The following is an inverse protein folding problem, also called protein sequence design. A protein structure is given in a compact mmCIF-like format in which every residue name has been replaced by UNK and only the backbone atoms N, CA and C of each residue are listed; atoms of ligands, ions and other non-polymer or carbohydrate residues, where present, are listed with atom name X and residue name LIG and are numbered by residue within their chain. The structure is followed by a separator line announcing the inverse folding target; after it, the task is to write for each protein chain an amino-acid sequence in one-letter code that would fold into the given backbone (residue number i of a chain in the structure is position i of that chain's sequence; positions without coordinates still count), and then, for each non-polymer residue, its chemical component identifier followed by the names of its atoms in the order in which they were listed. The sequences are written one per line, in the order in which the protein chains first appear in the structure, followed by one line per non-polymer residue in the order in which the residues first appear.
data_IF_024166698086
#
_entry.id   IF_024166698086
#
_cell.length_a   1.000
_cell.length_b   1.000
_cell.length_c   1.000
_cell.angle_alpha   90.00
_cell.angle_beta   90.00
_cell.angle_gamma   90.00
#
_symmetry.space_group_name_H-M   'P 1'
#
loop_
_entity.id
_entity.type
_entity.pdbx_description
1 polymer ?
#
# COMPACT_ATOMS: atom_id res chain seq x y z
N UNK A 1 -21.23 19.61 -6.72
CA UNK A 1 -19.73 19.06 -6.06
C UNK A 1 -19.62 18.28 -4.95
N UNK A 2 -18.41 17.63 -6.01
CA UNK A 2 -18.67 15.82 -5.94
C UNK A 2 -16.92 15.59 -4.80
N UNK A 3 -16.82 14.67 -4.23
CA UNK A 3 -15.75 14.01 -3.19
C UNK A 3 -14.76 13.00 -4.35
N UNK A 4 -13.59 13.33 -4.78
CA UNK A 4 -12.39 12.51 -5.48
C UNK A 4 -12.48 11.69 -4.36
N UNK A 5 -12.14 10.47 -4.50
CA UNK A 5 -10.84 9.63 -4.15
C UNK A 5 -10.03 8.95 -4.96
N UNK A 6 -8.66 9.42 -4.33
CA UNK A 6 -7.73 9.21 -5.66
C UNK A 6 -6.87 8.23 -4.97
N UNK A 7 -6.52 7.12 -5.41
CA UNK A 7 -5.57 6.19 -4.92
C UNK A 7 -4.58 5.96 -5.43
N UNK A 8 -2.95 6.72 -4.47
CA UNK A 8 -1.77 6.44 -4.62
C UNK A 8 -0.73 4.90 -4.48
N UNK A 9 -0.34 4.11 -5.77
CA UNK A 9 0.13 2.46 -5.38
C UNK A 9 1.57 2.93 -6.06
N UNK A 10 2.42 1.85 -6.13
CA UNK A 10 3.67 1.41 -6.63
C UNK A 10 4.17 0.27 -6.13
N UNK A 11 5.30 -0.12 -6.90
CA UNK A 11 5.74 -1.19 -6.05
C UNK A 11 6.60 -0.99 -4.79
N UNK A 12 6.97 -1.50 -4.07
CA UNK A 12 7.98 -1.68 -2.76
C UNK A 12 9.11 -0.62 -3.02
N UNK A 13 9.24 0.68 -2.34
CA UNK A 13 10.50 1.21 -2.81
C UNK A 13 10.33 2.43 -3.91
N UNK A 14 9.36 2.31 -4.72
CA UNK A 14 8.56 3.69 -5.77
C UNK A 14 8.38 4.38 -5.31
N UNK A 15 8.80 5.02 -3.76
CA UNK A 15 8.38 6.15 -3.16
C UNK A 15 6.96 6.84 -3.01
N UNK A 16 5.94 6.09 -2.99
CA UNK A 16 4.71 6.44 -2.60
C UNK A 16 4.48 7.33 -1.08
N UNK A 17 4.74 7.01 -0.11
CA UNK A 17 5.27 7.94 1.04
C UNK A 17 5.86 9.26 0.94
N UNK A 18 6.59 9.55 -0.01
CA UNK A 18 6.64 10.82 -0.34
C UNK A 18 5.75 11.63 -1.23
N UNK A 19 5.04 11.09 -2.02
CA UNK A 19 4.12 11.77 -2.37
C UNK A 19 3.20 11.59 -1.61
N UNK A 20 2.68 10.81 -0.55
CA UNK A 20 1.71 10.73 0.30
C UNK A 20 2.30 12.12 1.28
N UNK A 21 3.23 12.41 1.78
CA UNK A 21 3.82 13.22 2.81
C UNK A 21 3.51 14.44 2.39
N UNK A 22 4.06 14.63 0.93
CA UNK A 22 3.82 15.77 0.30
C UNK A 22 2.47 16.45 -0.22
N UNK A 23 1.81 15.41 0.11
CA UNK A 23 -0.01 15.66 -0.27
C UNK A 23 -0.54 16.48 1.14
N UNK A 24 -0.04 15.90 2.47
CA UNK A 24 -0.14 16.02 3.72
C UNK A 24 0.24 17.57 4.36
N UNK A 25 1.52 17.56 3.48
CA UNK A 25 1.63 19.57 4.08
C UNK A 25 0.83 20.21 3.04
N UNK A 26 0.18 20.01 2.05
CA UNK A 26 -0.69 20.72 1.18
C UNK A 26 -1.85 20.54 1.84
N UNK A 27 -2.06 19.82 2.74
CA UNK A 27 -3.41 19.70 3.68
C UNK A 27 -4.67 18.74 3.31
N UNK A 28 -4.23 17.57 2.58
CA UNK A 28 -5.14 17.36 1.95
C UNK A 28 -4.93 15.71 2.79
N UNK A 29 -6.27 15.44 3.43
CA UNK A 29 -6.14 13.97 4.06
C UNK A 29 -5.73 12.67 3.08
N UNK A 30 -5.00 11.80 3.50
CA UNK A 30 -3.88 11.04 2.84
C UNK A 30 -4.35 9.73 4.42
N UNK A 31 -5.12 8.76 3.46
CA UNK A 31 -5.15 7.65 4.64
C UNK A 31 -3.87 6.76 4.20
N UNK A 32 -3.73 6.03 4.85
CA UNK A 32 -2.45 4.56 4.70
C UNK A 32 -2.99 3.08 4.97
N UNK A 33 -3.00 2.50 3.74
CA UNK A 33 -3.78 1.15 4.25
C UNK A 33 -2.87 0.12 4.98
N UNK A 34 -1.06 0.34 4.39
CA UNK A 34 -0.34 -0.46 5.04
C UNK A 34 -0.41 -0.44 6.92
N UNK A 35 -0.37 1.12 6.96
CA UNK A 35 -1.59 1.24 8.91
C UNK A 35 -2.49 0.91 9.30
N UNK A 36 -3.41 0.26 8.12
CA UNK A 36 -4.63 -0.48 8.62
C UNK A 36 -4.26 -1.72 9.30
N UNK A 37 -3.09 -2.42 8.11
CA UNK A 37 -2.76 -3.82 8.37
C UNK A 37 -2.19 -3.76 9.50
N UNK A 38 -1.69 -2.87 9.83
CA UNK A 38 -0.85 -3.12 10.99
C UNK A 38 -1.60 -2.86 12.52
N UNK A 39 -2.62 -2.32 12.32
CA UNK A 39 -3.92 -2.37 13.62
C UNK A 39 -4.57 -3.88 13.51
N UNK A 40 -4.82 -4.63 12.59
CA UNK A 40 -4.99 -5.44 12.92
C UNK A 40 -5.12 -6.44 13.72
N UNK A 41 -3.36 -6.63 14.10
CA UNK A 41 -2.62 -7.35 14.81
C UNK A 41 -2.72 -6.93 16.66
N UNK A 42 -3.31 -5.94 16.43
CA UNK A 42 -4.10 -5.39 17.83
C UNK A 42 -5.31 -5.82 18.02
N UNK A 43 -6.12 -6.30 17.31
CA UNK A 43 -7.97 -6.70 17.44
C UNK A 43 -7.36 -8.26 17.89
N UNK A 44 -8.44 -8.29 19.05
CA UNK A 44 -8.93 -9.65 19.73
C UNK A 44 -9.06 -10.68 18.72
N UNK A 45 -10.22 -10.23 18.28
CA UNK A 45 -11.11 -10.62 16.59
C UNK A 45 -9.88 -11.60 16.10
N UNK A 46 -9.00 -10.61 15.43
CA UNK A 46 -8.35 -11.31 14.10
C UNK A 46 -7.50 -11.64 14.80
N UNK A 47 -6.60 -11.55 15.99
CA UNK A 47 -5.78 -12.54 16.67
C UNK A 47 -6.41 -13.76 16.44
N UNK A 48 -7.77 -13.89 17.50
CA UNK A 48 -8.91 -15.12 17.46
C UNK A 48 -8.68 -16.10 16.16
N UNK A 49 -8.87 -15.29 14.90
CA UNK A 49 -8.74 -16.38 13.40
C UNK A 49 -7.08 -15.99 13.12
N UNK A 50 -6.66 -15.44 13.12
CA UNK A 50 -4.97 -15.94 13.52
C UNK A 50 -4.47 -17.21 14.20
N UNK A 51 -4.83 -17.56 15.12
CA UNK A 51 -4.91 -18.39 15.72
C UNK A 51 -5.56 -19.80 15.43
N UNK A 52 -6.72 -19.51 14.76
CA UNK A 52 -7.18 -20.52 14.34
C UNK A 52 -6.54 -21.20 12.93
N UNK A 53 -5.67 -20.63 12.18
CA UNK A 53 -5.26 -20.69 10.79
C UNK A 53 -3.39 -20.79 10.88
N UNK A 54 -2.80 -20.15 11.96
CA UNK A 54 -1.54 -19.84 12.25
C UNK A 54 -1.00 -20.26 13.73
N UNK A 55 -2.08 -21.60 14.50
CA UNK A 55 -1.11 -21.58 15.77
C UNK A 55 -0.07 -21.65 16.60
N UNK A 56 0.77 -22.00 15.38
CA UNK A 56 1.94 -22.05 15.30
C UNK A 56 2.83 -20.90 15.79
N UNK A 57 2.28 -19.73 14.94
CA UNK A 57 2.94 -18.26 15.31
C UNK A 57 2.71 -17.81 16.95
N UNK A 58 1.91 -18.62 17.74
CA UNK A 58 1.91 -17.93 18.86
C UNK A 58 2.92 -18.92 20.32
N UNK A 59 3.25 -18.72 21.23
CA UNK A 59 3.88 -18.88 22.43
C UNK A 59 2.62 -18.52 23.33
N UNK A 60 2.16 -19.55 23.74
CA UNK A 60 1.43 -19.76 24.89
C UNK A 60 0.06 -19.10 24.14
N UNK A 61 -0.15 -18.19 24.45
CA UNK A 61 -1.17 -16.72 24.50
C UNK A 61 -0.75 -15.63 24.02
N UNK A 62 0.54 -15.39 23.41
CA UNK A 62 1.25 -14.30 22.74
C UNK A 62 1.53 -14.94 21.42
N UNK A 63 0.91 -13.93 20.50
CA UNK A 63 0.93 -13.47 19.62
C UNK A 63 2.52 -13.12 19.20
N UNK A 64 3.23 -13.68 18.04
CA UNK A 64 4.59 -13.76 17.62
C UNK A 64 4.48 -13.43 16.09
N UNK A 65 4.24 -11.91 15.82
CA UNK A 65 4.48 -11.08 14.23
C UNK A 65 5.68 -11.32 13.78
N UNK A 66 6.87 -11.81 14.16
CA UNK A 66 8.02 -12.46 13.44
C UNK A 66 8.04 -14.02 12.97
N UNK A 67 7.56 -14.55 14.12
CA UNK A 67 7.14 -15.89 13.73
C UNK A 67 6.22 -16.15 12.23
N UNK A 68 5.16 -15.10 12.46
CA UNK A 68 3.83 -15.47 11.46
C UNK A 68 4.49 -14.88 9.91
N UNK A 69 5.55 -13.70 10.19
CA UNK A 69 6.65 -13.29 8.83
C UNK A 69 6.78 -14.32 8.06
N UNK A 70 8.16 -15.28 9.07
CA UNK A 70 8.78 -15.89 8.43
C UNK A 70 7.99 -17.23 7.81
N UNK A 71 6.97 -17.46 8.52
CA UNK A 71 6.34 -18.56 8.69
C UNK A 71 5.43 -18.61 7.04
N UNK A 72 5.31 -17.41 6.79
CA UNK A 72 4.46 -17.32 4.98
C UNK A 72 5.35 -16.84 4.27
N UNK A 73 6.71 -16.23 4.77
CA UNK A 73 7.24 -15.67 3.57
C UNK A 73 7.68 -16.69 2.65
N UNK A 74 8.48 -18.04 3.54
CA UNK A 74 8.99 -19.16 2.65
C UNK A 74 7.87 -20.11 2.09
N UNK A 75 6.26 -19.81 2.11
CA UNK A 75 5.33 -20.22 1.63
C UNK A 75 4.29 -19.47 1.04
N UNK A 76 4.06 -19.68 -0.51
CA UNK A 76 2.94 -19.11 -1.12
C UNK A 76 1.75 -18.45 -0.72
N UNK A 77 1.60 -19.93 -0.65
CA UNK A 77 0.06 -20.98 0.05
C UNK A 77 -0.57 -20.15 1.18
N UNK A 78 0.59 -20.08 2.00
CA UNK A 78 0.23 -19.32 3.43
C UNK A 78 0.17 -17.74 3.76
N UNK A 79 0.76 -17.42 2.88
CA UNK A 79 0.59 -15.84 2.19
C UNK A 79 -0.65 -15.63 1.50
N UNK A 80 -1.09 -16.36 0.81
CA UNK A 80 -2.16 -16.03 0.14
C UNK A 80 -3.49 -16.28 1.50
N UNK A 81 -3.22 -17.40 1.81
CA UNK A 81 -4.48 -17.53 3.11
C UNK A 81 -4.37 -16.37 4.42
N UNK A 82 -3.43 -15.90 4.62
CA UNK A 82 -3.18 -14.75 5.78
C UNK A 82 -3.92 -13.57 4.65
N UNK A 83 -3.78 -13.31 3.58
CA UNK A 83 -4.47 -12.48 2.97
C UNK A 83 -5.78 -12.44 2.89
N UNK A 84 -6.37 -13.61 2.79
CA UNK A 84 -7.51 -13.72 3.11
C UNK A 84 -8.24 -13.22 3.84
N UNK A 85 -7.48 -13.62 4.99
CA UNK A 85 -8.03 -13.38 6.66
C UNK A 85 -7.85 -11.93 6.50
N UNK A 86 -7.21 -11.13 5.85
CA UNK A 86 -6.78 -9.94 6.37
C UNK A 86 -8.12 -8.80 5.57
N UNK A 87 -7.84 -9.00 4.26
CA UNK A 87 -8.55 -8.54 2.81
C UNK A 87 -10.20 -7.84 3.14
N UNK A 88 -11.07 -8.70 3.90
CA UNK A 88 -12.23 -8.31 4.41
C UNK A 88 -11.96 -6.90 5.46
N UNK A 89 -11.16 -7.02 6.12
CA UNK A 89 -11.25 -6.10 7.23
C UNK A 89 -10.99 -5.02 6.41
N UNK A 90 -10.07 -4.77 6.18
CA UNK A 90 -9.63 -3.66 5.18
C UNK A 90 -10.47 -3.34 4.17
N UNK A 91 -11.15 -4.11 3.26
CA UNK A 91 -12.19 -4.03 2.63
C UNK A 91 -13.39 -3.13 3.46
N UNK A 92 -14.14 -3.37 4.07
CA UNK A 92 -15.16 -3.10 5.00
C UNK A 92 -14.21 -1.50 5.29
N UNK A 93 -13.17 -1.37 6.15
CA UNK A 93 -12.35 -0.13 6.78
C UNK A 93 -12.88 0.80 5.05
N UNK A 94 -11.82 0.36 4.12
CA UNK A 94 -12.47 1.38 3.24
C UNK A 94 -13.52 1.91 2.64
N UNK A 95 -14.53 0.95 2.20
CA UNK A 95 -16.03 1.24 2.36
C UNK A 95 -16.68 1.88 3.31
N UNK A 96 -15.97 2.13 4.92
CA UNK A 96 -16.69 2.64 5.47
C UNK A 96 -16.07 4.17 5.62
N UNK A 97 -15.04 4.33 5.00
CA UNK A 97 -14.30 5.72 5.05
C UNK A 97 -14.56 6.62 3.61
N UNK A 98 -14.76 5.58 2.61
CA UNK A 98 -15.91 6.31 1.49
C UNK A 98 -16.98 6.73 1.96
N UNK A 99 -17.92 6.01 2.53
CA UNK A 99 -19.20 6.26 3.06
C UNK A 99 -19.38 7.51 3.60
N UNK A 100 -18.16 7.78 5.10
CA UNK A 100 -17.98 9.06 5.71
C UNK A 100 -17.69 10.50 5.02
N UNK A 101 -16.38 10.47 4.07
CA UNK A 101 -16.35 11.44 3.44
C UNK A 101 -17.27 11.50 2.19
N UNK A 102 -18.23 12.74 2.60
CA UNK A 102 -19.46 12.62 1.31
C UNK A 102 -19.36 14.55 1.24
N UNK A 103 -18.51 15.12 1.50
CA UNK A 103 -18.25 16.76 1.37
C UNK A 103 -17.17 16.76 0.04
N UNK A 104 -17.10 17.82 0.00
CA UNK A 104 -16.44 18.46 -1.31
C UNK A 104 -15.22 18.08 -1.29
N UNK A 105 -14.14 17.87 -1.74
CA UNK A 105 -12.96 18.10 -1.91
C UNK A 105 -12.07 16.49 -2.65
N UNK A 106 -10.85 16.26 -2.36
CA UNK A 106 -10.22 15.55 -3.17
C UNK A 106 -9.39 14.84 -1.61
N UNK A 107 -9.24 13.29 -1.47
CA UNK A 107 -9.23 11.97 -0.35
C UNK A 107 -8.16 11.22 -1.27
N UNK A 108 -7.06 11.02 -0.07
CA UNK A 108 -5.98 10.32 -0.87
C UNK A 108 -6.08 9.12 0.07
N UNK A 109 -5.37 7.93 -0.76
CA UNK A 109 -5.33 6.34 -0.24
C UNK A 109 -3.69 6.08 -0.75
N UNK A 110 -2.89 5.85 -0.01
CA UNK A 110 -1.64 5.68 -0.03
C UNK A 110 -1.86 3.61 0.26
N UNK A 111 -1.80 2.80 -0.63
CA UNK A 111 -2.09 1.49 -1.34
C UNK A 111 -1.28 0.86 -1.86
N UNK A 112 0.11 -0.04 -1.49
CA UNK A 112 0.76 -0.46 -1.79
C UNK A 112 0.13 -1.31 -3.13
N UNK A 113 -0.85 -2.34 -2.37
CA UNK A 113 -1.27 -3.46 -3.57
C UNK A 113 -2.39 -3.32 -3.60
N UNK A 114 -2.81 -2.51 -4.18
CA UNK A 114 -4.40 -1.60 -4.93
C UNK A 114 -4.52 -2.72 -5.79
N UNK A 115 -4.11 -2.85 -6.99
CA UNK A 115 -4.62 -3.82 -7.99
C UNK A 115 -5.02 -5.11 -7.36
N UNK A 116 -3.69 -5.82 -6.69
CA UNK A 116 -3.91 -7.07 -6.28
C UNK A 116 -4.90 -7.18 -5.09
N UNK A 117 -5.13 -6.27 -5.05
CA UNK A 117 -6.97 -6.29 -3.73
C UNK A 117 -8.23 -5.74 -4.72
N UNK A 118 -7.47 -5.54 -5.74
CA UNK A 118 -8.77 -5.65 -6.65
C UNK A 118 -9.77 -4.12 -6.33
N UNK A 119 -8.76 -3.29 -5.84
CA UNK A 119 -9.48 -2.02 -5.14
C UNK A 119 -9.29 -0.66 -6.01
N UNK A 120 -8.63 -0.78 -7.31
CA UNK A 120 -8.78 0.64 -7.94
C UNK A 120 -10.03 0.91 -8.54
N UNK A 121 -11.03 -0.12 -8.69
CA UNK A 121 -12.63 0.41 -8.79
C UNK A 121 -13.00 1.26 -7.41
N UNK A 122 -13.05 1.41 -6.43
CA UNK A 122 -13.25 2.31 -5.56
C UNK A 122 -12.68 3.90 -5.47
N UNK A 123 -12.02 3.85 -6.37
CA UNK A 123 -11.07 5.68 -6.60
C UNK A 123 -11.57 5.88 -8.05
N UNK A 124 -11.61 7.54 -7.86
CA UNK A 124 -11.59 7.99 -9.00
C UNK A 124 -10.34 8.10 -9.73
N UNK A 125 -10.13 8.22 -9.07
CA UNK A 125 -8.51 8.21 -9.89
C UNK A 125 -7.33 7.31 -9.42
N UNK A 126 -5.91 6.62 -10.18
CA UNK A 126 -4.79 5.79 -10.24
C UNK A 126 -3.82 6.56 -9.91
N UNK A 127 -2.94 7.33 -9.15
CA UNK A 127 -1.75 7.77 -9.39
C UNK A 127 -0.84 6.62 -8.84
N UNK A 128 0.49 6.52 -10.22
CA UNK A 128 1.42 5.55 -9.88
C UNK A 128 2.53 6.24 -9.44
N UNK A 129 3.22 5.94 -8.16
CA UNK A 129 4.25 6.06 -8.22
C UNK A 129 5.40 6.00 -8.29
N UNK A 130 6.24 5.69 -9.47
CA UNK A 130 7.08 5.03 -10.54
C UNK A 130 8.61 5.73 -10.21
N UNK A 131 9.58 4.54 -10.34
CA UNK A 131 10.80 4.72 -10.24
C UNK A 131 11.15 3.85 -11.34
N UNK A 132 13.02 3.53 -11.49
CA UNK A 132 13.61 2.65 -12.51
C UNK A 132 13.61 1.50 -11.22
N UNK A 133 13.76 0.33 -11.93
CA UNK A 133 14.95 -0.70 -11.08
C UNK A 133 15.57 -0.58 -9.69
N UNK A 134 16.66 -0.15 -10.68
CA UNK A 134 17.61 -0.51 -10.06
C UNK A 134 17.34 0.67 -8.84
N UNK A 135 17.16 2.12 -9.23
CA UNK A 135 16.88 2.56 -8.23
C UNK A 135 16.03 2.86 -6.80
N UNK A 136 14.93 1.34 -7.48
CA UNK A 136 14.34 0.94 -6.24
C UNK A 136 14.72 -0.09 -5.42
N UNK A 137 15.55 -1.23 -6.29
CA UNK A 137 16.48 -1.59 -5.42
C UNK A 137 17.02 -1.34 -4.57
N UNK A 138 17.97 -0.38 -4.93
CA UNK A 138 18.97 0.25 -3.61
C UNK A 138 18.56 1.07 -2.71
N UNK A 139 17.23 1.26 -2.76
CA UNK A 139 16.42 2.48 -2.12
C UNK A 139 15.43 1.06 -0.86
N UNK A 140 15.10 0.04 -1.38
CA UNK A 140 15.04 -1.04 -0.53
C UNK A 140 16.11 -1.80 0.34
N UNK A 141 17.15 -2.09 -0.14
CA UNK A 141 18.14 -2.88 0.35
C UNK A 141 18.22 -1.99 1.40
N UNK A 142 19.10 -0.73 1.22
CA UNK A 142 19.52 0.49 2.12
C UNK A 142 18.43 0.76 3.17
N UNK A 143 17.32 0.81 2.69
CA UNK A 143 16.08 0.66 3.99
C UNK A 143 15.66 -0.28 4.97
N UNK A 144 16.02 -1.39 4.06
CA UNK A 144 15.49 -2.86 4.98
C UNK A 144 16.33 -3.68 5.44
N UNK A 145 17.75 -3.12 4.87
CA UNK A 145 18.64 -4.22 5.32
C UNK A 145 18.55 -5.87 4.84
N UNK A 146 18.19 -5.85 3.50
CA UNK A 146 17.83 -7.19 2.88
C UNK A 146 18.63 -7.05 1.43
N UNK A 147 18.94 -8.56 1.22
CA UNK A 147 19.79 -9.18 0.06
C UNK A 147 18.90 -8.61 -1.30
N UNK A 148 19.70 -8.58 -1.97
CA UNK A 148 18.90 -8.27 -3.96
C UNK A 148 18.07 -9.59 -4.00
N UNK A 149 18.56 -10.57 -3.95
CA UNK A 149 17.60 -11.87 -3.64
C UNK A 149 16.21 -11.52 -3.23
N UNK A 150 16.15 -11.54 -1.93
CA UNK A 150 15.23 -11.13 -1.00
C UNK A 150 14.52 -9.70 -2.06
N UNK A 151 14.63 -8.66 -2.38
CA UNK A 151 14.33 -7.71 -3.27
C UNK A 151 13.11 -8.37 -4.17
N UNK A 152 14.42 -8.96 -4.89
CA UNK A 152 14.03 -9.68 -5.82
C UNK A 152 12.07 -10.40 -5.83
N UNK A 153 12.12 -11.63 -4.90
CA UNK A 153 11.49 -12.35 -4.27
C UNK A 153 9.97 -11.47 -4.20
N UNK A 154 10.13 -10.17 -3.10
CA UNK A 154 9.23 -9.78 -3.04
C UNK A 154 8.91 -8.95 -4.33
N UNK A 155 9.62 -8.31 -4.65
CA UNK A 155 9.22 -7.26 -6.33
C UNK A 155 8.16 -8.19 -7.10
N UNK A 156 8.53 -9.63 -7.17
CA UNK A 156 8.23 -10.27 -8.30
C UNK A 156 6.30 -10.95 -7.85
N UNK A 157 6.48 -10.81 -6.42
CA UNK A 157 5.04 -10.79 -5.48
C UNK A 157 3.59 -9.93 -5.78
N UNK A 158 4.49 -8.80 -6.56
CA UNK A 158 3.82 -7.61 -6.89
C UNK A 158 3.20 -7.68 -8.27
N UNK A 159 2.35 -7.43 -8.36
CA UNK A 159 1.55 -6.88 -10.06
C UNK A 159 3.50 -6.16 -10.66
N UNK A 160 3.05 -6.24 -12.40
CA UNK A 160 4.26 -5.88 -12.65
C UNK A 160 4.23 -4.40 -12.74
N UNK A 161 5.40 -3.53 -12.88
CA UNK A 161 5.51 -2.26 -13.70
C UNK A 161 4.69 -1.85 -14.48
N UNK A 162 5.02 -2.94 -15.97
CA UNK A 162 4.21 -2.27 -17.27
C UNK A 162 3.00 -2.27 -16.90
N UNK A 163 2.30 -3.23 -16.23
CA UNK A 163 0.72 -3.13 -15.88
C UNK A 163 0.96 -2.64 -15.11
N UNK A 164 1.37 -2.06 -13.97
CA UNK A 164 0.63 -1.05 -13.32
C UNK A 164 0.49 0.44 -14.06
N UNK A 165 1.63 0.57 -14.88
CA UNK A 165 1.81 1.47 -15.53
C UNK A 165 0.33 1.71 -16.86
N UNK A 166 0.04 0.85 -17.28
CA UNK A 166 -1.08 1.17 -18.12
C UNK A 166 -2.07 0.69 -17.35
N UNK A 167 -2.55 0.60 -16.26
CA UNK A 167 -3.60 0.84 -15.59
C UNK A 167 -3.67 2.15 -14.58
N UNK A 168 -3.03 2.48 -14.90
CA UNK A 168 -2.96 3.97 -13.94
C UNK A 168 -3.51 5.49 -14.46
N UNK A 169 -4.04 6.27 -14.11
CA UNK A 169 -4.50 7.55 -14.31
C UNK A 169 -2.97 8.73 -14.64
N UNK A 170 -2.54 8.66 -13.85
CA UNK A 170 -1.07 9.38 -13.83
C UNK A 170 -0.31 8.43 -13.04
N UNK A 171 0.85 9.43 -13.94
CA UNK A 171 2.01 8.20 -13.32
C UNK A 171 3.43 9.51 -12.86
N UNK A 172 4.12 9.75 -11.82
CA UNK A 172 4.64 10.51 -10.78
C UNK A 172 6.04 9.80 -10.81
N UNK A 173 6.98 10.11 -11.84
CA UNK A 173 8.49 9.69 -11.63
C UNK A 173 9.14 10.31 -9.64
N UNK A 174 9.39 9.62 -9.51
CA UNK A 174 10.24 9.39 -7.97
C UNK A 174 11.55 8.92 -7.85
N UNK A 175 12.07 9.49 -8.71
CA UNK A 175 13.31 9.29 -8.99
C UNK A 175 13.99 10.57 -9.32
N UNK A 176 13.71 11.74 -9.47
CA UNK A 176 13.73 12.89 -9.15
C UNK A 176 13.83 13.59 -8.46
N UNK A 177 14.80 15.27 -8.18
CA UNK A 177 14.75 15.32 -6.92
C UNK A 177 13.69 16.06 -5.93
N UNK A 178 13.30 16.50 -5.21
CA UNK A 178 12.11 17.00 -4.43
C UNK A 178 11.22 17.44 -4.71
N UNK A 179 12.25 19.07 -5.20
CA UNK A 179 11.41 19.99 -5.66
C UNK A 179 11.03 19.86 -7.04
N UNK A 180 11.31 18.88 -7.68
CA UNK A 180 10.50 18.50 -9.34
C UNK A 180 9.42 17.55 -9.04
N UNK A 181 9.84 16.69 -7.95
CA UNK A 181 8.69 16.04 -7.39
C UNK A 181 7.50 16.66 -6.52
N UNK A 182 7.89 17.43 -5.75
CA UNK A 182 6.75 18.76 -5.89
C UNK A 182 5.75 19.19 -6.74
N UNK A 183 7.25 20.03 -7.88
CA UNK A 183 5.97 20.24 -8.86
C UNK A 183 5.07 19.74 -9.59
N UNK A 184 5.46 17.97 -9.63
CA UNK A 184 4.57 16.88 -10.24
C UNK A 184 3.12 16.58 -9.52
N UNK A 185 3.43 16.99 -7.90
CA UNK A 185 2.47 16.60 -7.08
C UNK A 185 1.49 18.02 -7.42
N UNK A 186 1.65 19.12 -7.24
CA UNK A 186 0.99 20.26 -7.32
C UNK A 186 0.43 20.36 -9.08
N UNK A 187 0.86 19.94 -10.48
CA UNK A 187 0.07 19.60 -11.42
C UNK A 187 -0.59 18.60 -11.29
N UNK A 188 -0.78 17.26 -10.32
CA UNK A 188 -1.60 16.30 -10.50
C UNK A 188 -3.05 17.00 -9.97
N UNK A 189 -2.85 17.72 -8.79
CA UNK A 189 -3.78 18.45 -8.16
C UNK A 189 -4.13 19.67 -8.93
N UNK A 190 -3.93 20.47 -9.91
CA UNK A 190 -4.58 20.54 -10.85
C UNK A 190 -5.47 20.00 -12.14
N UNK A 191 -5.18 18.96 -12.06
CA UNK A 191 -5.88 17.44 -12.98
C UNK A 191 -6.58 16.76 -12.57
N UNK A 192 -6.58 16.71 -11.04
CA UNK A 192 -8.13 15.98 -10.44
C UNK A 192 -9.15 17.48 -10.27
N UNK A 193 -10.20 16.95 -11.10
CA UNK A 193 -11.28 17.88 -11.06
C UNK A 193 -12.51 17.00 -10.58
#
# INVERSE_FOLDING_TARGET
KIMIFTAITGSIGCGKTTISDILRKFGYLVYDADKWVKHLYYRKDFLKMIRAEFPQVFDGDVFDKRKLRTFVFDNPERLKELEMLIHPFLTRKLRKIIRKNNNEGIVFFDVALLYELGWDKFFDYVVLADVDYETQKLRVMARDKISAEDFDKINKLQMSREEKVQRSDFIIDTGVDINKLRKSVVNLLGELK
#
